data_IF_534524055489
#
_entry.id   IF_534524055489
#
_cell.length_a   1.000
_cell.length_b   1.000
_cell.length_c   1.000
_cell.angle_alpha   90.00
_cell.angle_beta   90.00
_cell.angle_gamma   90.00
#
_symmetry.space_group_name_H-M   'P 1'
#
loop_
_entity.id
_entity.type
_entity.pdbx_description
1 polymer ?
#
# COMPACT_ATOMS: atom_id res chain seq x y z
N UNK A 1 -16.81 -0.65 6.04
CA UNK A 1 -16.15 0.48 6.89
C UNK A 1 -14.55 0.33 7.55
N UNK A 2 -14.39 -0.69 7.87
CA UNK A 2 -13.68 -1.17 9.65
C UNK A 2 -12.05 -1.33 9.16
N UNK A 3 -11.37 -1.62 7.80
CA UNK A 3 -9.97 -1.67 7.87
C UNK A 3 -9.19 -0.27 7.98
N UNK A 4 -9.56 0.90 7.07
CA UNK A 4 -8.91 1.91 7.11
C UNK A 4 -9.09 2.50 8.49
N UNK A 5 -9.89 2.86 9.53
CA UNK A 5 -10.24 3.03 10.54
C UNK A 5 -9.24 2.40 11.70
N UNK A 6 -9.26 1.39 11.58
CA UNK A 6 -8.55 0.31 12.77
C UNK A 6 -6.85 0.73 11.96
N UNK A 7 -6.44 1.09 10.61
CA UNK A 7 -4.84 0.76 10.62
C UNK A 7 -4.63 2.63 11.26
N UNK A 8 -5.76 3.92 10.62
CA UNK A 8 -5.35 5.00 11.38
C UNK A 8 -5.16 4.95 12.74
N UNK A 9 -6.03 4.16 13.41
CA UNK A 9 -5.94 4.39 15.25
C UNK A 9 -4.38 3.73 15.62
N UNK A 10 -3.39 2.88 15.39
CA UNK A 10 -2.53 2.42 15.54
C UNK A 10 -1.40 3.77 15.38
N UNK A 11 -1.86 4.92 14.48
CA UNK A 11 -0.56 5.74 13.78
C UNK A 11 -0.98 6.61 14.47
N UNK A 12 -0.01 7.50 14.83
CA UNK A 12 0.06 8.84 14.87
C UNK A 12 -0.45 9.98 14.29
N UNK A 13 -0.99 11.28 14.85
CA UNK A 13 -1.35 12.19 13.53
C UNK A 13 -0.55 12.53 12.66
N UNK A 14 0.55 12.26 12.76
CA UNK A 14 1.96 12.70 11.71
C UNK A 14 2.06 11.51 10.67
N UNK A 15 2.05 10.24 11.00
CA UNK A 15 2.18 9.25 10.27
C UNK A 15 1.05 9.14 9.43
N UNK A 16 -0.46 9.33 10.05
CA UNK A 16 -1.95 9.73 9.32
C UNK A 16 -1.93 10.54 8.42
N UNK A 17 -1.22 12.12 8.38
CA UNK A 17 -1.33 12.43 7.60
C UNK A 17 -0.09 12.12 5.91
N UNK A 18 0.83 11.63 6.49
CA UNK A 18 1.68 10.41 5.36
C UNK A 18 0.78 9.63 4.98
N UNK A 19 0.49 8.35 5.60
CA UNK A 19 -0.27 7.54 5.13
C UNK A 19 -1.48 8.26 4.12
N UNK A 20 -2.25 9.35 4.19
CA UNK A 20 -3.19 9.68 3.36
C UNK A 20 -2.94 10.57 2.06
N UNK A 21 -1.13 11.54 2.47
CA UNK A 21 -1.01 11.97 1.18
C UNK A 21 -0.22 10.94 0.52
N UNK A 22 0.42 9.50 0.71
CA UNK A 22 0.84 8.43 -0.12
C UNK A 22 -0.41 7.76 -0.26
N UNK A 23 -1.09 7.88 -0.09
CA UNK A 23 -2.95 7.20 -0.59
C UNK A 23 -2.80 7.79 -1.55
N UNK A 24 -3.24 9.28 -1.19
CA UNK A 24 -3.55 10.09 -2.43
C UNK A 24 -2.84 9.62 -3.23
N UNK A 25 -1.56 10.13 -3.64
CA UNK A 25 -0.38 9.81 -4.72
C UNK A 25 -0.75 8.88 -5.15
N UNK A 26 -0.92 7.72 -4.77
CA UNK A 26 -1.15 6.33 -5.61
C UNK A 26 -2.12 6.56 -6.38
N UNK A 27 -3.20 6.78 -5.68
CA UNK A 27 -4.91 6.61 -6.51
C UNK A 27 -4.58 7.85 -7.57
N UNK A 28 -3.96 9.28 -7.60
CA UNK A 28 -3.51 9.65 -8.62
C UNK A 28 -2.67 9.56 -9.85
N UNK A 29 -1.47 8.02 -9.48
CA UNK A 29 -0.73 7.35 -10.27
C UNK A 29 -2.19 6.07 -10.97
N UNK A 30 -3.24 5.96 -10.98
CA UNK A 30 -4.20 5.13 -11.33
C UNK A 30 -4.17 3.89 -10.41
N UNK A 31 -3.22 3.57 -9.43
CA UNK A 31 -3.97 2.42 -8.97
C UNK A 31 -5.25 2.57 -7.71
N UNK A 32 -5.70 1.41 -8.08
CA UNK A 32 -7.01 0.96 -7.58
C UNK A 32 -7.56 1.19 -6.18
N UNK A 33 -8.53 1.66 -5.06
CA UNK A 33 -8.70 1.85 -3.83
C UNK A 33 -9.11 0.63 -3.25
N UNK A 34 -8.25 -0.40 -3.03
CA UNK A 34 -8.52 -1.81 -3.05
C UNK A 34 -7.75 -1.86 -1.44
N UNK A 35 -7.84 -2.76 -0.55
CA UNK A 35 -7.38 -3.13 0.76
C UNK A 35 -5.80 -3.07 0.33
N UNK A 36 -5.41 -3.89 -0.36
CA UNK A 36 -4.23 -3.88 -0.65
C UNK A 36 -2.98 -3.13 -0.89
N UNK A 37 -3.59 -1.56 -1.66
CA UNK A 37 -3.20 -0.48 -1.60
C UNK A 37 -2.84 0.08 -0.23
N UNK A 38 -4.12 0.03 0.68
CA UNK A 38 -4.38 0.39 1.96
C UNK A 38 -3.11 -0.36 2.88
N UNK A 39 -2.96 -1.58 2.34
CA UNK A 39 -1.72 -1.72 3.87
C UNK A 39 -0.26 -2.19 3.15
N UNK A 40 -0.36 -1.43 1.87
CA UNK A 40 1.26 -1.02 1.00
C UNK A 40 1.33 0.34 1.90
N UNK A 41 0.69 1.33 1.74
CA UNK A 41 0.30 2.80 2.45
C UNK A 41 0.35 2.72 3.88
N UNK A 42 0.26 1.56 4.87
CA UNK A 42 0.39 1.52 6.15
C UNK A 42 1.48 1.39 5.97
N UNK A 43 2.60 0.38 5.84
CA UNK A 43 4.10 -0.42 5.33
C UNK A 43 4.75 0.43 5.03
N UNK A 44 4.52 1.60 4.04
CA UNK A 44 5.48 2.27 4.02
C UNK A 44 5.59 3.52 5.22
N UNK A 45 4.66 3.36 5.68
CA UNK A 45 4.25 4.29 6.52
C UNK A 45 5.46 3.78 8.22
N UNK A 46 5.00 2.59 8.30
CA UNK A 46 5.78 1.56 9.40
C UNK A 46 7.25 1.91 8.72
N UNK A 47 7.61 1.72 7.90
CA UNK A 47 9.19 1.65 6.80
C UNK A 47 9.80 3.10 7.59
N UNK A 48 8.97 4.33 7.32
CA UNK A 48 9.56 5.52 8.29
C UNK A 48 9.59 5.46 9.02
N UNK A 49 8.45 5.07 10.16
CA UNK A 49 8.72 4.97 11.48
C UNK A 49 9.92 3.92 12.17
N UNK A 50 10.43 3.45 11.08
CA UNK A 50 11.58 2.24 11.70
C UNK A 50 13.00 2.76 11.36
N UNK A 51 12.67 3.66 10.47
CA UNK A 51 14.08 4.88 9.77
C UNK A 51 14.17 5.81 10.77
N UNK A 52 13.47 6.38 11.08
CA UNK A 52 13.26 7.56 12.86
C UNK A 52 13.57 6.82 13.62
N UNK A 53 13.47 5.95 14.00
CA UNK A 53 14.47 4.86 15.16
C UNK A 53 15.60 4.18 14.61
N UNK A 54 15.79 3.62 13.84
CA UNK A 54 17.47 3.88 13.45
C UNK A 54 18.22 4.60 13.95
N UNK A 55 17.92 5.88 13.82
CA UNK A 55 19.18 6.71 14.15
C UNK A 55 19.49 6.58 16.25
N UNK A 56 18.66 5.38 16.46
CA UNK A 56 18.84 4.94 17.87
C UNK A 56 20.37 3.90 18.18
N UNK A 57 20.93 4.65 18.55
CA UNK A 57 22.31 3.66 19.27
C UNK A 57 21.91 2.68 20.02
N UNK A 58 20.78 1.99 20.13
CA UNK A 58 20.02 0.43 20.94
C UNK A 58 21.23 -1.02 21.62
N UNK A 59 21.14 -1.28 22.38
CA UNK A 59 21.91 -2.61 22.53
C UNK A 59 21.82 -3.34 21.96
N UNK A 60 22.68 -4.50 21.55
CA UNK A 60 22.78 -5.68 20.78
C UNK A 60 21.26 -6.50 20.27
N UNK A 61 20.75 -6.61 21.59
CA UNK A 61 19.45 -7.20 20.97
C UNK A 61 18.15 -6.10 20.85
N UNK A 62 18.16 -4.56 20.67
CA UNK A 62 17.40 -4.04 19.97
C UNK A 62 17.86 -4.03 18.71
N UNK A 63 19.03 -3.87 18.20
CA UNK A 63 19.80 -3.68 16.80
C UNK A 63 19.18 -5.36 16.06
N UNK A 64 19.32 -6.58 16.78
CA UNK A 64 18.46 -7.75 16.03
C UNK A 64 17.42 -7.54 15.60
N UNK A 65 16.44 -6.96 16.82
CA UNK A 65 15.41 -6.85 16.66
C UNK A 65 14.51 -5.79 15.46
N UNK A 66 15.58 -4.63 15.48
CA UNK A 66 15.56 -3.74 14.50
C UNK A 66 15.34 -4.60 13.04
N UNK A 67 16.70 -5.15 12.89
CA UNK A 67 17.00 -5.66 11.87
C UNK A 67 15.86 -7.01 11.25
N UNK A 68 15.55 -7.87 12.08
CA UNK A 68 14.37 -9.09 11.91
C UNK A 68 13.07 -7.86 11.50
N UNK A 69 12.82 -7.06 11.94
CA UNK A 69 11.17 -6.27 11.79
C UNK A 69 11.60 -5.31 10.54
N UNK A 70 12.73 -5.00 10.17
CA UNK A 70 12.89 -4.24 8.72
C UNK A 70 12.98 -5.12 7.95
N UNK A 71 13.81 -6.31 7.79
CA UNK A 71 13.28 -7.09 6.69
C UNK A 71 11.96 -8.14 6.34
N UNK A 72 11.24 -8.36 7.44
CA UNK A 72 9.67 -8.67 7.49
C UNK A 72 8.82 -7.40 6.85
N UNK A 73 9.11 -6.19 7.57
CA UNK A 73 8.49 -4.91 6.78
C UNK A 73 8.92 -5.03 5.09
N UNK A 74 10.23 -4.93 5.11
CA UNK A 74 10.58 -4.79 3.60
C UNK A 74 9.98 -6.16 2.70
N UNK A 75 9.56 -7.09 2.94
CA UNK A 75 9.23 -8.42 2.59
C UNK A 75 7.60 -8.11 2.03
N UNK A 76 7.08 -7.54 3.08
CA UNK A 76 5.55 -7.59 3.05
C UNK A 76 5.25 -6.12 1.97
N UNK A 77 6.04 -5.23 2.51
CA UNK A 77 5.80 -3.90 1.14
C UNK A 77 6.03 -4.88 -0.35
N UNK A 78 7.34 -5.57 -0.35
CA UNK A 78 7.47 -5.83 -1.53
C UNK A 78 5.98 -7.00 -2.12
N UNK A 79 5.94 -8.02 -1.61
CA UNK A 79 4.41 -8.00 -1.59
C UNK A 79 3.47 -7.55 -2.26
N UNK A 80 2.86 -6.48 -1.36
CA UNK A 80 1.69 -5.89 -1.09
C UNK A 80 1.94 -5.24 -2.61
N UNK A 81 3.84 -4.30 -3.04
CA UNK A 81 3.49 -3.68 -4.07
C UNK A 81 3.36 -4.88 -5.64
N UNK A 82 3.53 -5.64 -5.28
CA UNK A 82 3.35 -6.71 -6.73
C UNK A 82 2.06 -6.63 -6.53
N UNK A 83 1.12 -7.12 -5.43
CA UNK A 83 -0.47 -7.08 -5.52
C UNK A 83 -1.33 -5.96 -5.79
N UNK A 84 -0.68 -5.13 -5.66
CA UNK A 84 -1.10 -3.91 -6.30
C UNK A 84 -0.99 -3.67 -7.54
N UNK A 85 -0.14 -3.60 -8.33
CA UNK A 85 0.34 -3.91 -9.87
C UNK A 85 -0.25 -4.42 -10.70
N UNK A 86 -0.35 -5.81 -9.71
CA UNK A 86 -1.40 -7.02 -10.74
C UNK A 86 -2.54 -6.93 -10.90
N UNK A 87 -3.33 -5.80 -9.86
CA UNK A 87 -4.79 -5.50 -9.30
C UNK A 87 -4.62 -4.34 -10.77
N UNK A 88 -3.39 -3.73 -10.51
CA UNK A 88 -3.90 -2.09 -11.62
C UNK A 88 -3.73 -2.90 -13.04
N UNK A 89 -3.45 -3.93 -13.33
CA UNK A 89 -3.12 -4.85 -14.65
C UNK A 89 -4.49 -5.05 -14.92
N UNK A 90 -5.13 -5.78 -13.73
CA UNK A 90 -6.38 -6.07 -14.31
C UNK A 90 -7.67 -5.22 -14.28
N UNK A 91 -7.88 -4.31 -13.56
CA UNK A 91 -8.34 -3.02 -14.02
C UNK A 91 -8.29 -2.43 -15.40
N UNK A 92 -7.16 -1.77 -15.60
CA UNK A 92 -6.60 -1.68 -17.18
C UNK A 92 -7.54 -2.49 -18.29
N UNK A 93 -6.59 -4.03 -18.13
CA UNK A 93 -7.08 -5.14 -18.60
C UNK A 93 -8.94 -5.10 -18.64
N UNK A 94 -9.92 -5.12 -17.79
CA UNK A 94 -11.31 -5.03 -17.64
C UNK A 94 -11.66 -3.21 -18.26
N UNK A 95 -11.27 -2.48 -18.20
CA UNK A 95 -11.33 -1.49 -19.02
C UNK A 95 -11.43 -1.68 -20.07
N UNK A 96 -10.57 -2.42 -21.11
CA UNK A 96 -10.72 -3.01 -22.41
C UNK A 96 -11.32 -3.85 -23.09
N UNK A 97 -11.59 -4.55 -22.29
CA UNK A 97 -12.61 -5.71 -22.52
C UNK A 97 -14.67 -5.39 -22.31
N UNK A 98 -14.63 -4.03 -22.46
CA UNK A 98 -15.91 -3.36 -22.56
C UNK A 98 -16.57 -3.85 -23.97
N UNK A 99 -17.55 -5.08 -24.26
CA UNK A 99 -18.01 -4.83 -26.02
C UNK A 99 -17.82 -3.97 -26.18
N UNK A 100 -17.50 -3.55 -27.06
CA UNK A 100 -18.44 -2.58 -28.19
C UNK A 100 -19.84 -3.22 -28.84
N UNK A 101 -20.69 -2.13 -28.18
CA UNK A 101 -21.98 -2.74 -28.37
C UNK A 101 -22.53 -2.79 -29.71
N UNK A 102 -23.12 -4.36 -29.45
CA UNK A 102 -23.81 -5.23 -30.92
C UNK A 102 -23.37 -4.73 -32.40
N UNK A 103 -24.00 -5.79 -32.82
CA UNK A 103 -24.23 -5.95 -34.11
C UNK A 103 -25.53 -4.96 -34.55
N UNK A 104 -26.00 -4.20 -35.62
CA UNK A 104 -27.55 -3.66 -36.22
C UNK A 104 -27.68 -5.00 -37.04
N UNK A 105 -28.94 -4.77 -37.08
CA UNK A 105 -29.54 -5.95 -37.18
C UNK A 105 -29.95 -6.21 -38.79
N UNK A 106 -29.93 -7.95 -39.15
CA UNK A 106 -30.37 -8.54 -40.73
C UNK A 106 -31.70 -7.84 -40.99
N UNK A 107 -31.14 -7.03 -42.14
CA UNK A 107 -32.60 -6.61 -42.64
C UNK A 107 -32.24 -7.55 -44.14
#
# INVERSE_FOLDING_TARGET
>A
MALKEKLLQELTPSERWFFLKTAKEHLLQGYPPTENLFYYCYFLTLERRLKELSTFQGNALMRYLMAHTEADLMDSLKRYRKLIEEEKQTENQSQWCLPSEWPPAIT
#
